data_IF_876838041338
#
_entry.id   IF_876838041338
#
_cell.length_a   1.000
_cell.length_b   1.000
_cell.length_c   1.000
_cell.angle_alpha   90.00
_cell.angle_beta   90.00
_cell.angle_gamma   90.00
#
_symmetry.space_group_name_H-M   'P 1'
#
loop_
_entity.id
_entity.type
_entity.pdbx_description
1 polymer ?
#
# COMPACT_ATOMS: atom_id res chain seq x y z
N UNK A 1 11.79 -18.38 4.47
CA UNK A 1 11.46 -17.14 5.11
C UNK A 1 11.70 -16.08 4.47
N UNK A 2 10.93 -14.66 4.42
CA UNK A 2 11.31 -13.88 3.84
C UNK A 2 12.86 -13.44 3.85
N UNK A 3 13.38 -12.50 3.07
CA UNK A 3 14.80 -11.95 3.18
C UNK A 3 15.14 -10.57 2.43
N UNK A 4 15.53 -9.79 2.93
CA UNK A 4 16.05 -8.26 2.25
C UNK A 4 16.88 -8.63 1.59
N UNK A 5 16.81 -8.18 0.06
CA UNK A 5 17.66 -7.92 -0.84
C UNK A 5 18.77 -7.61 -1.20
N UNK A 6 19.93 -6.92 -0.79
CA UNK A 6 20.78 -6.43 -1.11
C UNK A 6 22.14 -6.69 -1.86
N UNK A 7 22.69 -5.47 -2.26
CA UNK A 7 23.67 -5.82 -3.61
C UNK A 7 24.85 -5.16 -3.27
N UNK A 8 26.05 -5.50 -2.96
CA UNK A 8 27.34 -5.42 -2.82
C UNK A 8 27.76 -3.82 -3.39
N UNK A 9 27.45 -3.11 -3.44
CA UNK A 9 28.61 -1.91 -3.88
C UNK A 9 30.06 -1.84 -4.25
N UNK A 10 30.26 -1.94 -5.00
CA UNK A 10 32.16 -2.06 -5.22
C UNK A 10 32.58 -1.72 -6.91
N UNK A 11 33.79 -1.40 -7.17
CA UNK A 11 33.67 -0.43 -8.06
C UNK A 11 33.59 -0.53 -9.61
N UNK A 12 32.77 -2.20 -9.70
CA UNK A 12 32.10 -2.62 -11.23
C UNK A 12 30.91 -2.88 -11.20
N UNK A 13 30.27 -2.35 -9.86
CA UNK A 13 29.14 -2.52 -9.15
C UNK A 13 28.16 -0.84 -8.52
N UNK A 14 28.90 -0.20 -8.95
CA UNK A 14 28.45 1.47 -8.46
C UNK A 14 27.01 1.73 -8.07
N UNK A 15 26.73 2.38 -7.15
CA UNK A 15 25.36 2.94 -6.99
C UNK A 15 26.11 4.52 -6.46
N UNK A 16 25.48 5.40 -7.90
CA UNK A 16 26.00 6.70 -7.91
C UNK A 16 24.87 7.57 -7.30
N UNK A 17 23.63 6.74 -6.41
CA UNK A 17 22.94 7.98 -5.13
C UNK A 17 21.55 8.40 -6.36
N UNK A 18 21.19 9.16 -5.42
CA UNK A 18 19.85 9.92 -6.56
C UNK A 18 20.16 11.46 -6.55
N UNK A 19 20.28 11.92 -7.76
CA UNK A 19 19.96 13.49 -7.88
C UNK A 19 19.48 14.02 -7.05
N UNK A 20 20.43 14.63 -6.15
CA UNK A 20 19.71 15.89 -5.85
C UNK A 20 19.34 15.52 -4.70
N UNK A 21 19.23 14.04 -4.02
CA UNK A 21 18.81 13.86 -2.92
C UNK A 21 19.85 12.85 -2.06
N UNK A 22 20.32 13.39 -1.07
CA UNK A 22 22.03 13.20 -0.69
C UNK A 22 20.97 12.08 0.56
N UNK A 23 20.28 12.64 1.47
CA UNK A 23 19.54 11.80 2.79
C UNK A 23 19.00 10.42 2.09
N UNK A 24 18.34 10.99 0.80
CA UNK A 24 17.72 9.68 0.25
C UNK A 24 18.56 8.30 0.02
N UNK A 25 19.84 8.78 -0.90
CA UNK A 25 20.83 8.01 -0.74
C UNK A 25 21.78 7.66 -0.28
N UNK A 26 22.00 8.31 1.16
CA UNK A 26 22.13 7.82 2.57
C UNK A 26 21.72 6.57 3.54
N UNK A 27 20.04 6.84 3.31
CA UNK A 27 18.98 5.37 3.76
C UNK A 27 19.14 4.07 3.13
N UNK A 28 19.60 4.60 1.76
CA UNK A 28 20.07 3.32 0.55
C UNK A 28 20.78 2.80 0.70
N UNK A 29 22.09 3.09 1.63
CA UNK A 29 23.46 2.42 1.64
C UNK A 29 23.59 1.60 3.39
N UNK A 30 23.78 0.70 3.27
CA UNK A 30 24.26 -0.03 4.65
C UNK A 30 25.27 -0.89 4.43
N UNK A 31 26.07 0.06 5.95
CA UNK A 31 27.52 -0.07 6.22
C UNK A 31 27.76 -1.27 7.41
N UNK A 32 28.95 -2.10 7.05
CA UNK A 32 29.06 -3.04 7.98
C UNK A 32 27.83 -3.81 8.16
N UNK A 33 27.70 -4.18 7.18
CA UNK A 33 26.24 -5.56 7.13
C UNK A 33 27.20 -6.96 7.59
N UNK A 34 27.97 -7.49 6.90
CA UNK A 34 28.88 -8.86 7.16
C UNK A 34 30.56 -8.58 7.54
N UNK A 35 31.15 -7.31 7.11
CA UNK A 35 32.19 -7.00 7.52
C UNK A 35 32.36 -5.44 7.88
N UNK A 36 33.27 -5.30 8.49
CA UNK A 36 33.65 -3.55 9.07
C UNK A 36 34.35 -3.25 7.89
N UNK A 37 33.87 -2.17 7.54
CA UNK A 37 34.12 -1.11 5.68
C UNK A 37 33.23 -1.89 4.66
N UNK A 38 31.90 -3.15 4.73
CA UNK A 38 31.09 -3.26 3.71
C UNK A 38 30.50 -2.32 3.51
N UNK A 39 30.08 -1.92 2.22
CA UNK A 39 28.97 -1.54 1.56
C UNK A 39 28.29 -1.98 0.55
N UNK A 40 26.33 -1.61 1.24
CA UNK A 40 25.67 -2.57 0.62
C UNK A 40 24.49 -1.46 0.23
N UNK A 41 23.81 -1.48 -1.13
CA UNK A 41 22.60 -0.93 -1.10
C UNK A 41 21.86 -1.63 -0.98
N UNK A 42 20.85 -1.25 -0.17
CA UNK A 42 19.30 -1.75 -0.29
C UNK A 42 18.61 -1.80 -1.07
N UNK A 43 17.98 -2.62 -1.62
CA UNK A 43 17.22 -2.63 -2.86
C UNK A 43 15.49 -2.32 -2.09
N UNK A 44 15.31 -2.70 -1.11
CA UNK A 44 14.08 -2.53 -0.40
C UNK A 44 13.11 -3.43 -0.52
N UNK A 45 13.46 -4.33 -1.17
CA UNK A 45 12.51 -5.68 -1.70
C UNK A 45 13.16 -7.10 -1.16
N UNK A 46 11.74 -7.62 -0.53
CA UNK A 46 11.90 -8.51 0.41
C UNK A 46 11.46 -10.15 -0.44
N UNK A 47 12.28 -11.01 -0.70
CA UNK A 47 12.33 -12.05 -1.40
C UNK A 47 12.50 -13.55 -0.49
N UNK A 48 11.90 -14.46 -1.08
CA UNK A 48 12.00 -15.41 -0.62
C UNK A 48 12.28 -16.83 -1.46
N UNK A 49 13.42 -17.46 -1.15
CA UNK A 49 14.03 -18.43 -1.58
C UNK A 49 13.58 -19.91 -1.44
N UNK A 50 12.98 -20.52 -2.15
CA UNK A 50 12.89 -21.77 -2.56
C UNK A 50 13.61 -22.98 -2.10
N UNK A 51 12.85 -24.48 -2.10
CA UNK A 51 14.15 -25.34 -2.12
C UNK A 51 14.91 -25.55 -3.04
N UNK A 52 14.58 -25.21 -4.27
CA UNK A 52 14.86 -25.28 -5.63
C UNK A 52 15.88 -23.95 -5.72
N UNK A 53 16.13 -23.59 -4.97
CA UNK A 53 17.16 -21.85 -5.35
C UNK A 53 16.48 -21.08 -6.39
N UNK A 54 14.56 -21.27 -6.43
CA UNK A 54 14.42 -20.20 -7.09
C UNK A 54 13.67 -18.72 -6.46
N UNK A 55 14.17 -18.07 -7.08
CA UNK A 55 14.22 -16.43 -5.94
C UNK A 55 12.47 -16.11 -6.46
N UNK A 56 12.00 -15.77 -5.53
CA UNK A 56 10.53 -15.03 -5.38
C UNK A 56 10.24 -13.80 -4.54
N UNK A 57 9.67 -12.78 -5.65
CA UNK A 57 9.40 -11.44 -4.90
C UNK A 57 8.46 -11.60 -3.89
N UNK A 58 8.16 -11.42 -2.59
CA UNK A 58 7.99 -11.74 -1.90
C UNK A 58 7.09 -10.27 -1.30
N UNK A 59 7.55 -8.81 -0.55
CA UNK A 59 6.99 -7.84 -0.98
C UNK A 59 8.05 -6.46 -0.51
N UNK A 60 7.81 -5.45 -0.76
CA UNK A 60 8.58 -4.54 -0.67
C UNK A 60 8.78 -3.81 0.77
N UNK A 61 10.02 -3.54 1.20
CA UNK A 61 10.40 -2.72 2.71
C UNK A 61 10.02 -1.49 2.22
N UNK A 62 9.07 -0.79 3.15
CA UNK A 62 8.07 0.49 3.00
C UNK A 62 6.88 0.19 1.93
N UNK A 63 5.97 -0.65 1.72
CA UNK A 63 5.06 -1.02 1.07
C UNK A 63 3.97 -1.81 1.89
N UNK A 64 4.61 -1.40 3.69
CA UNK A 64 3.31 -2.29 4.61
C UNK A 64 3.45 -0.82 5.56
N UNK A 65 2.27 -1.09 5.85
CA UNK A 65 1.76 -0.42 6.93
C UNK A 65 1.26 -0.78 7.95
N UNK A 66 1.45 0.17 9.23
CA UNK A 66 1.25 -0.63 10.52
C UNK A 66 -0.29 -0.27 10.95
N UNK A 67 -1.13 -0.98 11.65
CA UNK A 67 -2.49 -0.53 11.69
C UNK A 67 -3.09 -1.29 12.94
N UNK A 68 -3.13 -0.80 14.25
CA UNK A 68 -3.98 -1.65 15.89
C UNK A 68 -2.76 -2.82 15.94
N UNK A 69 -1.68 -2.01 15.83
CA UNK A 69 -0.80 -3.12 16.17
C UNK A 69 0.07 -3.98 15.11
N UNK A 70 -0.33 -4.60 14.01
CA UNK A 70 -0.68 -5.46 13.29
C UNK A 70 0.40 -4.70 12.03
N UNK A 71 1.25 -5.67 11.42
CA UNK A 71 2.13 -5.17 9.89
C UNK A 71 1.28 -5.78 8.51
N UNK A 72 0.42 -5.02 7.98
CA UNK A 72 -0.36 -5.15 6.70
C UNK A 72 0.62 -4.47 5.54
N UNK A 73 0.74 -5.89 5.14
CA UNK A 73 1.29 -5.81 3.33
C UNK A 73 0.72 -5.50 2.37
N UNK A 74 1.05 -4.29 1.93
CA UNK A 74 0.46 -3.67 0.38
C UNK A 74 -0.02 -4.35 -0.87
N UNK A 75 0.99 -5.32 -1.04
CA UNK A 75 0.74 -6.37 -2.25
C UNK A 75 -0.51 -7.80 -1.82
N UNK A 76 -0.19 -8.62 -0.59
CA UNK A 76 -1.32 -8.92 -0.18
C UNK A 76 -2.71 -8.68 -0.21
N UNK A 77 -2.72 -7.34 0.06
CA UNK A 77 -4.02 -6.80 -0.01
C UNK A 77 -4.61 -6.50 -1.29
N UNK A 78 -3.52 -5.90 -1.83
CA UNK A 78 -3.68 -5.91 -3.40
C UNK A 78 -3.87 -7.08 -4.64
N UNK A 79 -3.48 -8.27 -4.20
CA UNK A 79 -3.75 -9.12 -5.19
C UNK A 79 -5.06 -9.90 -4.79
N UNK A 80 -5.48 -9.99 -3.06
CA UNK A 80 -7.06 -9.96 -3.03
C UNK A 80 -7.94 -9.49 -3.27
N UNK A 81 -7.65 -7.83 -3.54
CA UNK A 81 -8.62 -7.05 -4.50
C UNK A 81 -8.73 -7.22 -5.87
N UNK A 82 -7.47 -7.37 -6.37
CA UNK A 82 -7.17 -7.90 -7.67
C UNK A 82 -8.14 -9.16 -8.07
N UNK A 83 -8.36 -9.69 -7.27
CA UNK A 83 -9.53 -11.12 -7.55
C UNK A 83 -10.75 -10.68 -8.03
N UNK A 84 -11.26 -9.55 -7.75
CA UNK A 84 -12.53 -9.29 -7.85
C UNK A 84 -12.70 -8.95 -9.43
N UNK A 85 -13.82 -9.90 -9.89
CA UNK A 85 -13.96 -9.77 -11.79
C UNK A 85 -13.99 -8.39 -12.44
N UNK A 86 -14.38 -6.96 -11.35
CA UNK A 86 -14.61 -5.98 -11.86
C UNK A 86 -13.12 -4.94 -11.95
N UNK A 87 -12.36 -5.51 -10.95
CA UNK A 87 -10.88 -5.07 -11.07
C UNK A 87 -9.88 -5.16 -12.02
N UNK A 88 -9.58 -3.83 -12.38
CA UNK A 88 -8.29 -3.47 -13.52
C UNK A 88 -7.38 -3.78 -13.33
N UNK A 89 -6.78 -2.72 -11.98
CA UNK A 89 -6.06 -2.30 -11.18
C UNK A 89 -6.02 -1.88 -9.51
N UNK A 90 -5.00 -2.46 -9.13
CA UNK A 90 -5.30 -1.95 -7.41
C UNK A 90 -3.83 -1.23 -6.85
N UNK A 91 -4.09 -0.60 -6.14
CA UNK A 91 -2.74 -0.16 -5.04
C UNK A 91 -3.47 -0.14 -3.81
N UNK A 92 -2.96 -0.23 -3.27
CA UNK A 92 -3.21 -0.53 -1.55
C UNK A 92 -1.97 0.03 -0.90
N UNK A 93 -2.44 1.35 -0.33
CA UNK A 93 -1.53 2.14 1.13
C UNK A 93 -2.09 2.29 2.51
N UNK A 94 -1.69 2.87 3.36
CA UNK A 94 -1.59 3.36 4.16
C UNK A 94 -1.45 4.83 4.44
N UNK A 95 -3.16 5.04 5.00
CA UNK A 95 -3.23 6.59 5.32
C UNK A 95 -3.48 6.95 6.74
N UNK A 96 -3.26 8.00 7.36
CA UNK A 96 -3.38 8.49 8.71
C UNK A 96 -4.80 9.06 8.71
N UNK A 97 -5.11 8.38 10.34
CA UNK A 97 -6.90 9.07 10.39
C UNK A 97 -6.19 9.97 12.02
N UNK A 98 -6.79 11.09 11.74
CA UNK A 98 -6.18 11.88 12.92
C UNK A 98 -7.06 11.05 14.32
N UNK A 99 -6.58 10.98 15.39
CA UNK A 99 -6.34 10.50 16.70
C UNK A 99 -6.07 8.88 17.36
N UNK A 100 -5.94 8.54 15.61
CA UNK A 100 -5.34 6.88 15.54
C UNK A 100 -3.43 6.89 15.65
N UNK A 101 -3.53 5.98 16.16
CA UNK A 101 -2.14 5.30 16.05
C UNK A 101 -1.65 4.57 14.97
N UNK A 102 -0.61 4.61 13.70
CA UNK A 102 -0.40 4.06 12.75
C UNK A 102 -1.53 4.56 11.15
N UNK A 103 -1.12 3.59 10.51
CA UNK A 103 -1.84 4.31 9.17
C UNK A 103 -3.06 3.26 8.83
N UNK A 104 -4.40 3.26 8.54
CA UNK A 104 -5.52 2.43 8.25
C UNK A 104 -5.72 2.21 6.77
N UNK A 105 -5.54 0.90 6.24
CA UNK A 105 -5.36 0.62 4.92
C UNK A 105 -6.66 1.20 3.95
N UNK A 106 -5.94 1.54 2.28
CA UNK A 106 -7.19 3.21 1.62
C UNK A 106 -6.50 1.96 0.63
N UNK A 107 -7.41 1.70 -0.42
CA UNK A 107 -7.35 0.86 -1.56
C UNK A 107 -7.69 2.33 -3.10
N UNK A 108 -6.66 2.30 -3.80
CA UNK A 108 -6.95 3.09 -5.25
C UNK A 108 -7.07 1.90 -6.14
N UNK A 109 -8.46 2.37 -6.86
CA UNK A 109 -9.00 0.93 -7.79
C UNK A 109 -9.34 1.27 -8.96
N UNK A 110 -8.70 0.95 -10.23
CA UNK A 110 -9.55 1.53 -11.07
C UNK A 110 -10.08 0.15 -11.76
N UNK A 111 -11.86 0.31 -12.51
CA UNK A 111 -12.39 -0.60 -13.01
C UNK A 111 -12.39 -1.33 -14.48
N UNK A 112 -12.71 -2.41 -14.74
CA UNK A 112 -12.98 -2.50 -15.98
C UNK A 112 -13.75 -1.66 -16.75
N UNK A 113 -13.54 -1.23 -18.38
CA UNK A 113 -14.81 -1.08 -18.86
C UNK A 113 -16.19 -1.43 -18.64
N UNK A 114 -17.04 -0.66 -18.69
CA UNK A 114 -18.74 -1.07 -18.37
C UNK A 114 -18.70 -2.02 -16.80
N UNK A 115 -17.65 -1.75 -16.05
CA UNK A 115 -17.80 -2.50 -14.63
C UNK A 115 -18.82 -0.74 -13.84
N UNK A 116 -18.82 -1.47 -12.64
CA UNK A 116 -19.48 -0.62 -11.46
C UNK A 116 -18.81 -1.35 -10.55
N UNK A 117 -18.71 -0.38 -9.49
CA UNK A 117 -18.60 -0.87 -7.90
C UNK A 117 -19.18 -0.90 -7.21
N UNK A 118 -18.83 -2.17 -6.96
CA UNK A 118 -20.20 -3.06 -5.77
C UNK A 118 -19.65 -3.29 -4.63
N UNK A 119 -19.73 -2.57 -3.24
CA UNK A 119 -19.69 -2.30 -2.33
C UNK A 119 -19.89 -3.71 -1.09
N UNK A 120 -21.13 -3.96 -1.33
CA UNK A 120 -21.73 -5.09 -0.71
C UNK A 120 -20.45 -6.56 -1.43
N UNK A 121 -20.50 -6.75 -2.59
CA UNK A 121 -19.95 -8.13 -2.69
C UNK A 121 -18.28 -7.48 -2.26
N UNK A 122 -17.81 -6.31 -2.66
CA UNK A 122 -16.52 -6.26 -2.41
C UNK A 122 -16.22 -6.25 -0.48
N UNK A 123 -17.19 -5.89 0.09
CA UNK A 123 -17.23 -6.11 1.39
C UNK A 123 -17.00 -7.45 1.89
N UNK A 124 -17.94 -8.49 1.34
CA UNK A 124 -18.17 -10.06 1.07
C UNK A 124 -16.88 -10.37 1.38
N UNK A 125 -16.32 -10.30 -0.20
CA UNK A 125 -14.88 -10.67 -0.71
C UNK A 125 -13.74 -10.27 0.60
N UNK A 126 -13.15 -9.16 0.56
CA UNK A 126 -12.18 -8.65 1.63
C UNK A 126 -12.90 -9.39 3.25
N UNK A 127 -13.88 -9.41 3.32
CA UNK A 127 -14.26 -9.89 4.57
C UNK A 127 -13.85 -11.50 4.87
N UNK A 128 -14.25 -12.29 3.59
CA UNK A 128 -13.69 -14.13 3.28
C UNK A 128 -11.85 -13.86 3.39
N UNK A 129 -11.64 -13.09 3.08
CA UNK A 129 -10.04 -13.00 2.71
C UNK A 129 -9.12 -12.40 3.37
N UNK A 130 -9.41 -11.42 3.98
CA UNK A 130 -8.48 -11.02 4.46
C UNK A 130 -9.08 -10.42 6.36
N UNK A 131 -7.72 -10.75 7.02
CA UNK A 131 -8.57 -10.26 8.52
C UNK A 131 -8.83 -8.61 9.10
N UNK A 132 -9.40 -8.58 9.86
CA UNK A 132 -10.17 -7.18 10.00
C UNK A 132 -9.25 -5.97 9.58
N UNK A 133 -7.79 -6.46 10.54
CA UNK A 133 -7.08 -5.38 10.58
C UNK A 133 -6.20 -4.83 9.29
N UNK A 134 -6.31 -6.07 8.03
CA UNK A 134 -6.05 -5.71 6.94
C UNK A 134 -7.34 -5.35 5.96
N UNK A 135 -8.37 -5.45 5.85
CA UNK A 135 -9.12 -5.02 5.32
C UNK A 135 -9.40 -3.62 5.20
N UNK A 136 -9.05 -2.48 3.87
CA UNK A 136 -8.91 -1.26 3.52
C UNK A 136 -10.39 -0.59 3.97
N UNK A 137 -10.11 0.25 4.91
CA UNK A 137 -11.09 0.99 5.44
C UNK A 137 -12.12 1.97 4.24
N UNK A 138 -10.90 2.39 3.34
CA UNK A 138 -11.26 3.28 2.43
C UNK A 138 -11.11 3.04 1.48
N UNK A 139 -11.89 3.10 0.24
CA UNK A 139 -11.74 2.84 -1.42
C UNK A 139 -11.65 4.00 -1.86
N UNK A 140 -11.20 4.46 -3.11
CA UNK A 140 -11.00 5.56 -4.23
C UNK A 140 -11.13 4.87 -5.22
N UNK A 141 -11.90 4.92 -6.39
CA UNK A 141 -12.07 4.87 -7.62
C UNK A 141 -11.70 5.71 -8.72
N UNK A 142 -10.68 5.58 -9.24
CA UNK A 142 -10.16 6.46 -10.15
C UNK A 142 -10.43 5.60 -11.92
N UNK A 143 -10.32 6.62 -13.07
CA UNK A 143 -10.77 5.91 -14.38
C UNK A 143 -8.67 5.93 -14.95
N UNK A 144 -7.90 6.27 -14.17
CA UNK A 144 -6.36 6.09 -14.29
C UNK A 144 -5.57 6.22 -13.24
N UNK A 145 -4.74 5.09 -12.93
CA UNK A 145 -3.59 5.24 -12.04
C UNK A 145 -2.26 5.75 -12.50
N UNK A 146 -1.67 7.07 -12.24
CA UNK A 146 -0.75 7.46 -13.04
C UNK A 146 0.44 6.15 -12.24
N UNK A 147 1.82 5.78 -13.31
CA UNK A 147 2.44 5.48 -13.31
C UNK A 147 4.05 6.45 -13.03
N UNK A 148 5.00 6.13 -12.41
CA UNK A 148 6.17 7.09 -12.59
C UNK A 148 6.71 6.04 -14.25
N UNK A 149 8.01 6.94 -15.01
CA UNK A 149 8.90 6.55 -15.63
C UNK A 149 9.50 4.75 -15.48
N UNK A 150 9.65 4.69 -14.32
CA UNK A 150 9.83 3.33 -14.09
C UNK A 150 9.14 2.22 -13.99
N UNK A 151 8.05 2.76 -14.72
CA UNK A 151 6.35 1.31 -14.10
C UNK A 151 6.10 1.53 -12.33
N UNK A 152 6.08 2.42 -11.71
CA UNK A 152 6.30 2.32 -10.28
C UNK A 152 4.87 3.12 -10.31
N UNK A 153 3.50 3.16 -9.51
CA UNK A 153 2.44 3.91 -9.09
C UNK A 153 3.40 4.62 -8.52
N UNK A 154 2.04 5.86 -8.01
CA UNK A 154 2.76 7.23 -7.32
C UNK A 154 1.76 7.15 -5.91
N UNK A 155 2.19 6.02 -5.10
CA UNK A 155 1.62 6.17 -4.07
C UNK A 155 1.91 7.16 -3.19
N UNK A 156 2.87 7.80 -3.01
CA UNK A 156 3.02 9.55 -2.36
C UNK A 156 2.46 10.21 -2.61
N UNK A 157 1.52 10.36 -3.83
CA UNK A 157 0.66 12.05 -3.89
C UNK A 157 -0.48 11.37 -3.38
N UNK A 158 -1.22 10.04 -3.74
CA UNK A 158 -2.33 9.66 -3.28
C UNK A 158 -2.38 9.04 -1.30
N UNK A 159 -0.97 8.90 -1.18
CA UNK A 159 -1.06 8.78 0.57
C UNK A 159 -1.40 10.67 1.14
N UNK A 160 -0.75 11.06 0.56
CA UNK A 160 -0.85 13.04 1.03
C UNK A 160 -2.02 13.28 0.37
N UNK A 161 -2.90 12.62 -0.71
CA UNK A 161 -4.36 13.55 -0.94
C UNK A 161 -5.06 12.89 -0.06
N UNK A 162 -4.82 11.51 0.74
CA UNK A 162 -5.93 10.80 2.15
C UNK A 162 -7.20 10.53 1.44
N UNK A 163 -8.41 11.08 2.08
CA UNK A 163 -9.44 9.99 2.09
C UNK A 163 -10.81 11.47 1.99
N UNK A 164 -10.34 12.96 2.24
CA UNK A 164 -11.32 14.00 2.35
C UNK A 164 -12.34 13.69 1.30
N UNK A 165 -13.46 13.94 1.36
CA UNK A 165 -14.33 13.90 -0.13
C UNK A 165 -14.61 15.48 -0.39
N UNK A 166 -13.95 16.46 0.33
CA UNK A 166 -14.23 17.76 0.22
C UNK A 166 -13.14 18.56 -0.77
N UNK A 167 -11.39 17.34 -0.59
CA UNK A 167 -10.79 17.82 -1.27
C UNK A 167 -10.52 16.61 -2.68
N UNK A 168 -11.28 15.56 -2.69
CA UNK A 168 -11.29 14.40 -3.59
C UNK A 168 -12.38 14.08 -4.87
N UNK A 169 -11.83 14.17 -5.63
CA UNK A 169 -13.21 14.31 -7.12
C UNK A 169 -13.43 13.33 -7.28
N UNK A 170 -12.90 12.30 -6.97
CA UNK A 170 -12.73 10.58 -7.19
C UNK A 170 -13.79 9.92 -6.43
N UNK A 171 -14.66 8.81 -7.13
CA UNK A 171 -15.60 8.10 -5.52
C UNK A 171 -14.82 7.71 -4.82
N UNK A 172 -15.09 7.86 -3.67
CA UNK A 172 -14.48 7.35 -2.37
C UNK A 172 -15.86 6.92 -1.60
N UNK A 173 -15.54 5.55 -1.38
CA UNK A 173 -16.14 5.23 -0.03
C UNK A 173 -15.37 4.01 1.15
N UNK A 174 -16.39 4.11 2.01
CA UNK A 174 -16.14 3.62 3.47
C UNK A 174 -16.31 2.50 3.98
N UNK A 175 -15.92 1.55 4.66
CA UNK A 175 -15.71 0.74 5.11
C UNK A 175 -16.72 0.17 6.39
N UNK A 176 -18.33 0.10 6.02
CA UNK A 176 -18.96 0.48 6.83
C UNK A 176 -19.30 -1.04 7.87
N UNK A 177 -18.69 -1.63 8.81
CA UNK A 177 -18.88 -2.80 9.32
C UNK A 177 -20.17 -3.35 10.19
N UNK A 178 -21.12 -2.49 10.09
CA UNK A 178 -22.73 -2.40 11.16
C UNK A 178 -23.73 -2.68 9.37
N UNK A 179 -23.42 -2.15 8.82
CA UNK A 179 -24.28 -2.47 7.24
C UNK A 179 -23.33 -3.57 6.40
N UNK A 180 -22.38 -3.73 6.77
CA UNK A 180 -21.41 -4.85 5.98
C UNK A 180 -20.86 -4.63 4.57
N UNK A 181 -21.15 -3.11 4.03
CA UNK A 181 -20.80 -2.67 2.58
C UNK A 181 -19.75 -1.56 2.81
N UNK A 182 -19.42 -1.71 1.86
CA UNK A 182 -18.20 -0.07 1.40
C UNK A 182 -19.65 1.08 0.85
N UNK A 183 -19.69 1.87 1.98
CA UNK A 183 -21.06 2.97 1.94
C UNK A 183 -20.10 4.33 1.01
N UNK A 184 -21.12 5.03 0.30
CA UNK A 184 -20.26 5.89 -0.32
C UNK A 184 -19.68 6.73 0.80
N UNK A 185 -18.67 7.39 0.37
CA UNK A 185 -17.82 8.66 1.39
C UNK A 185 -18.76 9.94 0.86
N UNK A 186 -19.31 10.21 2.47
CA UNK A 186 -20.13 11.89 2.76
C UNK A 186 -19.06 12.68 3.37
N UNK A 187 -19.36 13.66 3.40
CA UNK A 187 -18.50 14.75 4.24
C UNK A 187 -19.06 14.45 5.64
N UNK A 188 -20.47 13.98 5.68
CA UNK A 188 -20.79 13.64 7.23
C UNK A 188 -19.91 12.74 7.95
N UNK A 189 -20.01 11.69 7.05
CA UNK A 189 -19.17 9.98 7.51
C UNK A 189 -17.85 10.35 7.43
N UNK A 190 -17.24 11.10 6.60
CA UNK A 190 -15.67 11.86 6.82
C UNK A 190 -15.63 12.61 7.98
N UNK A 191 -16.39 13.30 8.64
CA UNK A 191 -16.54 14.55 9.97
C UNK A 191 -16.55 13.09 11.04
N UNK A 192 -17.62 12.15 11.28
CA UNK A 192 -17.83 11.07 12.39
C UNK A 192 -16.47 10.13 12.08
N UNK A 193 -16.15 10.01 10.98
CA UNK A 193 -14.49 9.38 11.58
C UNK A 193 -13.28 9.84 12.15
N UNK A 194 -13.52 11.55 11.49
CA UNK A 194 -12.53 12.20 12.27
C UNK A 194 -13.10 12.47 13.86
N UNK A 195 -14.11 12.48 14.10
CA UNK A 195 -14.32 12.62 15.51
C UNK A 195 -14.73 11.20 16.36
N UNK A 196 -14.29 10.08 16.12
CA UNK A 196 -14.08 8.92 16.24
C UNK A 196 -15.61 7.64 16.63
N UNK A 197 -16.80 8.89 16.06
CA UNK A 197 -17.90 7.85 16.05
C UNK A 197 -17.77 6.75 15.62
N UNK A 198 -17.08 6.32 14.59
CA UNK A 198 -17.03 4.77 14.15
C UNK A 198 -15.70 4.52 14.89
N UNK A 199 -15.79 3.08 14.91
CA UNK A 199 -14.78 2.34 15.89
C UNK A 199 -14.26 1.60 14.46
N UNK A 200 -12.79 2.09 14.02
CA UNK A 200 -12.48 1.69 13.17
C UNK A 200 -11.17 0.39 13.07
#
# INVERSE_FOLDING_TARGET
KPGLLICKITQYAPFSGYAGAKQQTEKKQLRDVFQKGDLYFNSGDLLVIDSDNFIYFHDRTGDTFRWKGENVSTTEVADVLGLIDCVQEVIVYGVSVPGYEGRTGMACIRLKENCEFNGESTYRHVNTHLPNYARPRFIRIKSAIELTATFKYRKVQLVEEGFNPAVIKDRLYFLDDKENLYVHMTQDIYNSVKNHDFKL
#
